data_IF_566921380988
#
_entry.id   IF_566921380988
#
_cell.length_a   1.000
_cell.length_b   1.000
_cell.length_c   1.000
_cell.angle_alpha   90.00
_cell.angle_beta   90.00
_cell.angle_gamma   90.00
#
_symmetry.space_group_name_H-M   'P 1'
#
loop_
_entity.id
_entity.type
_entity.pdbx_description
1 polymer ?
#
# COMPACT_ATOMS: atom_id res chain seq x y z
N UNK A 1 -19.23 2.21 -16.75
CA UNK A 1 -19.00 3.38 -15.22
C UNK A 1 -18.99 4.43 -14.92
N UNK A 2 -19.20 5.35 -14.00
CA UNK A 2 -19.63 6.27 -14.06
C UNK A 2 -18.83 7.19 -13.42
N UNK A 3 -18.68 8.71 -13.14
CA UNK A 3 -17.50 9.13 -13.16
C UNK A 3 -17.09 9.33 -11.87
N UNK A 4 -17.87 9.19 -10.83
CA UNK A 4 -17.63 9.11 -9.49
C UNK A 4 -16.82 7.87 -9.23
N UNK A 5 -17.27 6.60 -9.94
CA UNK A 5 -16.84 5.31 -10.05
C UNK A 5 -15.47 5.50 -10.22
N UNK A 6 -14.83 6.28 -11.61
CA UNK A 6 -13.92 6.05 -12.06
C UNK A 6 -12.87 6.60 -11.78
N UNK A 7 -13.40 7.74 -10.73
CA UNK A 7 -12.45 8.74 -10.02
C UNK A 7 -12.17 7.87 -8.87
N UNK A 8 -12.79 7.22 -8.10
CA UNK A 8 -12.70 6.37 -6.80
C UNK A 8 -11.57 4.94 -7.13
N UNK A 9 -11.77 4.60 -8.85
CA UNK A 9 -10.70 3.53 -9.02
C UNK A 9 -9.77 4.37 -8.84
N UNK A 10 -9.44 5.23 -9.91
CA UNK A 10 -8.03 6.03 -10.12
C UNK A 10 -7.36 6.46 -8.66
N UNK A 11 -8.25 6.75 -7.90
CA UNK A 11 -7.52 7.13 -6.34
C UNK A 11 -7.15 6.06 -5.80
N UNK A 12 -7.63 4.58 -5.57
CA UNK A 12 -7.22 3.89 -5.43
C UNK A 12 -6.14 2.94 -5.95
N UNK A 13 -5.98 3.37 -7.38
CA UNK A 13 -4.70 2.75 -7.69
C UNK A 13 -3.55 3.59 -7.39
N UNK A 14 -3.70 4.98 -7.46
CA UNK A 14 -2.97 5.79 -7.22
C UNK A 14 -2.08 5.40 -5.27
N UNK A 15 -3.31 5.20 -4.34
CA UNK A 15 -2.77 5.04 -3.10
C UNK A 15 -2.23 3.71 -2.72
N UNK A 16 -2.41 3.12 -3.86
CA UNK A 16 -1.33 1.61 -3.87
C UNK A 16 0.08 1.57 -4.39
N UNK A 17 0.07 2.31 -5.14
CA UNK A 17 1.59 3.23 -5.61
C UNK A 17 2.10 3.39 -5.07
N UNK A 18 1.57 5.07 -4.10
CA UNK A 18 1.97 5.20 -3.27
C UNK A 18 2.96 4.19 -1.92
N UNK A 19 2.02 3.41 -1.31
CA UNK A 19 2.62 2.66 -0.29
C UNK A 19 3.51 1.69 -0.90
N UNK A 20 3.51 1.37 -1.82
CA UNK A 20 4.79 0.43 -2.85
C UNK A 20 5.85 1.45 -2.87
N UNK A 21 6.07 2.95 -3.41
CA UNK A 21 7.08 3.32 -3.49
C UNK A 21 7.46 3.60 -1.89
N UNK A 22 6.88 4.03 -1.42
CA UNK A 22 7.09 4.56 0.44
C UNK A 22 8.19 3.11 0.70
N UNK A 23 7.36 2.29 0.57
CA UNK A 23 8.20 0.78 1.41
C UNK A 23 9.52 0.59 0.42
N UNK A 24 9.77 1.26 -1.01
CA UNK A 24 11.41 1.12 -1.45
C UNK A 24 12.14 2.12 -1.09
N UNK A 25 11.34 3.31 -0.42
CA UNK A 25 12.16 4.37 0.49
C UNK A 25 12.79 3.84 1.68
N UNK A 26 12.14 3.08 2.20
CA UNK A 26 12.57 2.44 3.61
C UNK A 26 13.55 1.56 3.81
N UNK A 27 14.07 1.83 5.08
CA UNK A 27 15.40 0.79 5.81
C UNK A 27 14.70 -0.47 5.29
N UNK A 28 15.76 -1.37 4.07
CA UNK A 28 15.29 -3.21 4.00
C UNK A 28 13.92 -2.91 3.30
N UNK A 29 13.27 -2.14 2.22
CA UNK A 29 12.37 -1.97 1.57
C UNK A 29 10.98 -2.02 2.88
N UNK A 30 10.53 -1.88 4.09
CA UNK A 30 9.77 -1.43 4.97
C UNK A 30 8.98 -0.82 5.64
N UNK A 31 8.39 -0.39 6.17
CA UNK A 31 7.78 0.27 6.54
C UNK A 31 6.80 0.19 7.67
N UNK A 32 6.36 1.21 8.79
CA UNK A 32 5.09 0.72 9.54
C UNK A 32 4.27 1.26 8.71
N UNK A 33 3.10 0.73 9.21
CA UNK A 33 1.61 1.21 8.62
C UNK A 33 1.42 2.41 8.77
N UNK A 34 1.37 2.75 10.06
CA UNK A 34 1.26 4.28 10.70
C UNK A 34 1.96 5.28 10.08
N UNK A 35 3.23 4.85 10.03
CA UNK A 35 4.19 6.15 9.00
C UNK A 35 3.29 6.26 7.41
N UNK A 36 2.96 5.15 7.10
CA UNK A 36 3.02 5.57 5.49
C UNK A 36 1.05 6.05 5.64
N UNK A 37 0.21 5.73 6.23
CA UNK A 37 -1.02 6.20 6.29
C UNK A 37 -1.02 7.72 6.75
N UNK A 38 0.12 7.98 7.55
CA UNK A 38 0.25 9.44 7.94
C UNK A 38 0.57 10.30 7.02
N UNK A 39 1.44 10.03 5.98
CA UNK A 39 2.06 10.97 4.81
C UNK A 39 0.60 10.62 4.04
N UNK A 40 0.32 9.65 3.92
CA UNK A 40 -0.91 9.37 2.97
C UNK A 40 -2.00 10.67 3.35
N UNK A 41 -2.76 10.78 4.78
CA UNK A 41 -3.34 11.95 5.01
C UNK A 41 -2.45 13.06 5.01
N UNK A 42 -1.38 13.51 5.14
CA UNK A 42 -0.56 14.65 5.21
C UNK A 42 -0.70 15.01 3.27
N UNK A 43 -0.38 14.25 2.34
CA UNK A 43 -0.08 14.47 1.14
C UNK A 43 -1.71 14.99 0.64
N UNK A 44 -2.75 14.72 1.64
CA UNK A 44 -4.17 14.94 1.20
C UNK A 44 -4.46 13.88 -0.05
N UNK A 45 -3.91 12.76 0.39
CA UNK A 45 -4.72 11.35 -0.43
C UNK A 45 -5.45 10.80 -0.31
N UNK A 46 -5.41 10.64 1.09
CA UNK A 46 -6.47 10.11 1.90
C UNK A 46 -7.04 11.13 3.15
N UNK A 47 -8.67 11.14 3.10
CA UNK A 47 -9.55 11.96 4.19
C UNK A 47 -9.05 11.21 5.58
N UNK A 48 -9.10 10.25 5.43
CA UNK A 48 -9.58 9.42 6.89
C UNK A 48 -8.29 8.53 6.95
N UNK A 49 -7.79 8.26 7.97
CA UNK A 49 -6.24 7.18 8.61
C UNK A 49 -6.41 6.28 8.47
N UNK A 50 -6.79 5.58 7.39
CA UNK A 50 -7.73 4.39 7.36
C UNK A 50 -6.87 3.59 5.90
N UNK A 51 -5.75 2.62 5.95
CA UNK A 51 -5.23 2.07 4.40
C UNK A 51 -5.64 0.40 4.45
N UNK A 52 -6.10 0.05 5.42
CA UNK A 52 -6.55 -1.38 5.94
C UNK A 52 -7.13 -2.17 4.45
N UNK A 53 -8.05 -1.76 3.45
CA UNK A 53 -8.32 -1.94 2.28
C UNK A 53 -6.97 -1.90 1.28
N UNK A 54 -6.14 -1.17 1.15
CA UNK A 54 -5.12 -0.94 0.44
C UNK A 54 -3.79 -2.12 0.81
N UNK A 55 -3.98 -2.43 2.02
CA UNK A 55 -3.00 -3.09 2.61
C UNK A 55 -3.41 -4.68 1.99
N UNK A 56 -4.66 -4.93 2.55
CA UNK A 56 -5.26 -6.28 2.08
C UNK A 56 -5.44 -6.60 0.75
N UNK A 57 -5.28 -5.66 -0.38
CA UNK A 57 -5.47 -5.70 -1.37
C UNK A 57 -3.72 -6.09 -2.21
N UNK A 58 -2.72 -5.48 -1.31
CA UNK A 58 -1.44 -5.59 -1.76
C UNK A 58 -0.78 -6.81 -1.11
N UNK A 59 -1.41 -7.09 0.57
CA UNK A 59 -0.75 -8.53 0.56
C UNK A 59 -1.50 -9.38 0.02
N UNK A 60 -2.73 -9.48 -0.65
CA UNK A 60 -3.46 -10.34 -1.76
C UNK A 60 -2.44 -10.82 -2.96
N UNK A 61 -2.48 -9.50 -3.24
CA UNK A 61 -1.64 -9.86 -4.30
C UNK A 61 -0.10 -9.99 -4.58
N UNK A 62 0.14 -10.24 -3.17
CA UNK A 62 1.96 -10.95 -2.54
C UNK A 62 2.78 -9.78 -3.01
N UNK A 63 2.31 -8.39 -3.04
CA UNK A 63 3.37 -7.32 -3.27
C UNK A 63 4.17 -6.96 -2.19
N UNK A 64 3.50 -7.53 -0.72
CA UNK A 64 3.84 -6.76 0.51
C UNK A 64 3.53 -8.38 1.31
N UNK A 65 4.05 -8.37 2.22
CA UNK A 65 4.33 -9.11 3.42
C UNK A 65 4.01 -8.50 5.06
N UNK A 66 3.45 -9.00 5.76
CA UNK A 66 3.72 -8.07 7.28
C UNK A 66 4.53 -9.31 7.89
N UNK A 67 5.69 -7.97 8.53
CA UNK A 67 7.01 -9.05 9.25
C UNK A 67 6.47 -9.69 10.14
N UNK A 68 5.15 -9.10 11.16
CA UNK A 68 5.16 -10.33 12.32
C UNK A 68 3.12 -11.13 11.78
N UNK A 69 3.73 -11.86 11.55
CA UNK A 69 2.09 -12.93 11.27
C UNK A 69 1.24 -12.75 11.83
N UNK A 70 0.83 -12.17 13.18
CA UNK A 70 -0.01 -12.64 13.98
C UNK A 70 -0.46 -11.26 13.73
N UNK A 71 -0.75 -10.01 12.68
CA UNK A 71 -1.67 -9.13 12.71
C UNK A 71 -1.85 -9.34 11.19
N UNK A 72 -2.90 -8.31 10.58
CA UNK A 72 -3.76 -8.79 9.48
C UNK A 72 -3.73 -6.88 9.05
N UNK A 73 -4.23 -6.84 7.63
CA UNK A 73 -4.06 -5.45 7.15
C UNK A 73 -5.49 -4.57 8.35
N UNK A 74 -6.51 -5.42 8.45
CA UNK A 74 -7.52 -4.59 9.95
C UNK A 74 -7.04 -4.12 11.06
N UNK A 75 -5.59 -5.01 11.24
CA UNK A 75 -5.44 -4.94 13.04
C UNK A 75 -4.08 -3.76 12.80
N UNK A 76 -3.25 -3.49 11.69
CA UNK A 76 -1.58 -3.72 11.58
C UNK A 76 -1.54 -1.74 12.15
N UNK A 77 -2.44 -0.93 11.91
CA UNK A 77 -2.30 0.37 12.26
C UNK A 77 -2.14 0.54 13.76
N UNK A 78 -2.88 -0.23 14.64
CA UNK A 78 -2.98 0.02 16.51
C UNK A 78 -2.30 -1.10 16.40
N UNK A 79 -1.54 -1.98 16.22
CA UNK A 79 -0.76 -2.84 16.58
C UNK A 79 1.25 -2.55 15.90
N UNK A 80 1.30 -0.98 15.37
CA UNK A 80 2.47 -1.08 14.93
C UNK A 80 3.04 -2.04 14.32
N UNK A 81 2.70 -2.47 13.19
CA UNK A 81 2.78 -3.38 12.20
C UNK A 81 3.82 -2.67 11.26
N UNK A 82 4.65 -3.96 10.82
CA UNK A 82 5.33 -3.55 10.03
C UNK A 82 5.37 -4.17 8.60
N UNK A 83 5.18 -3.48 7.15
CA UNK A 83 4.88 -4.38 5.96
C UNK A 83 6.17 -4.21 5.25
N UNK A 84 6.80 -4.92 4.56
CA UNK A 84 7.85 -5.18 3.50
C UNK A 84 7.73 -5.97 2.14
N UNK A 85 8.52 -4.87 0.95
CA UNK A 85 8.27 -5.42 -0.40
C UNK A 85 8.21 -6.62 -0.57
N UNK A 86 7.68 -7.53 -1.02
CA UNK A 86 8.40 -8.76 -1.90
C UNK A 86 9.38 -8.66 -2.59
N UNK A 87 9.48 -9.63 -2.99
CA UNK A 87 10.34 -9.61 -4.56
C UNK A 87 9.11 -9.42 -5.95
N UNK A 88 8.21 -9.60 -5.41
CA UNK A 88 7.20 -9.52 -6.87
C UNK A 88 6.65 -8.15 -6.68
N UNK A 89 6.67 -6.98 -5.51
CA UNK A 89 6.52 -5.96 -5.23
C UNK A 89 7.77 -5.17 -5.68
N UNK A 90 9.15 -5.71 -5.98
CA UNK A 90 9.77 -5.00 -6.31
C UNK A 90 10.18 -5.07 -7.90
N UNK A 91 9.47 -6.67 -8.28
CA UNK A 91 9.65 -6.67 -9.63
C UNK A 91 8.19 -5.49 -9.82
N UNK A 92 7.12 -5.15 -9.74
CA UNK A 92 6.49 -4.19 -10.29
C UNK A 92 6.88 -3.33 -10.38
N UNK A 93 7.38 -2.32 -8.96
CA UNK A 93 7.82 -1.43 -8.97
C UNK A 93 9.24 -1.16 -10.02
N UNK A 94 10.09 -1.98 -10.44
CA UNK A 94 11.01 -2.31 -11.55
C UNK A 94 10.58 -2.49 -12.80
N UNK A 95 9.53 -2.33 -13.32
CA UNK A 95 8.55 -2.33 -14.52
C UNK A 95 8.66 -4.29 -15.02
N UNK A 96 9.46 -4.99 -14.48
CA UNK A 96 9.28 -6.61 -14.74
C UNK A 96 8.30 -7.40 -14.64
N UNK A 97 7.44 -6.87 -14.02
CA UNK A 97 5.85 -7.55 -14.55
C UNK A 97 4.96 -5.61 -14.26
N UNK A 98 3.74 -6.36 -14.67
CA UNK A 98 2.50 -4.89 -14.69
C UNK A 98 1.74 -5.37 -13.84
N UNK A 99 0.69 -4.61 -13.35
CA UNK A 99 -0.25 -4.19 -12.42
C UNK A 99 -0.98 -3.18 -12.87
N UNK A 100 -2.40 -3.06 -13.31
CA UNK A 100 -3.02 -2.20 -14.14
C UNK A 100 -4.05 -2.07 -12.88
N UNK A 101 -3.97 -2.34 -12.11
CA UNK A 101 -4.77 -2.12 -10.21
C UNK A 101 -3.70 -1.03 -9.53
N UNK A 102 -2.43 -1.01 -9.71
CA UNK A 102 -1.43 -0.32 -9.03
C UNK A 102 -1.02 0.54 -10.12
N UNK A 103 -0.74 1.86 -9.51
CA UNK A 103 -0.65 2.71 -10.24
C UNK A 103 1.36 3.13 -9.68
N UNK A 104 1.95 2.74 -10.99
CA UNK A 104 3.65 3.12 -10.36
C UNK A 104 4.01 4.09 -11.17
#
# INVERSE_FOLDING_TARGET
MNEEMAAEVRQNKAVRGYILRSLAKGPQNSSLVRTITNALVQEQMILTPDISKHVDYLEGAEYIEFTNKRVNAYTAYKNDAVIKLTKKGVDLLEGTIEDPGVDI
#
